data_IF_751725482485
#
_entry.id   IF_751725482485
#
_cell.length_a   1.000
_cell.length_b   1.000
_cell.length_c   1.000
_cell.angle_alpha   90.00
_cell.angle_beta   90.00
_cell.angle_gamma   90.00
#
_symmetry.space_group_name_H-M   'P 1'
#
loop_
_entity.id
_entity.type
_entity.pdbx_description
1 polymer ?
#
# COMPACT_ATOMS: atom_id res chain seq x y z
N UNK A 1 24.37 3.75 42.42
CA UNK A 1 25.53 5.13 42.56
C UNK A 1 23.80 5.85 41.78
N UNK A 2 23.84 7.18 42.11
CA UNK A 2 22.96 8.07 41.85
C UNK A 2 23.92 8.71 40.63
N UNK A 3 22.89 8.15 39.60
CA UNK A 3 23.34 9.17 38.39
C UNK A 3 22.53 10.43 38.10
N UNK A 4 23.39 11.47 38.02
CA UNK A 4 23.06 12.71 38.01
C UNK A 4 22.45 13.34 36.99
N UNK A 5 20.86 13.23 36.67
CA UNK A 5 20.14 13.32 35.40
C UNK A 5 20.80 14.63 34.80
N UNK A 6 21.32 13.87 33.32
CA UNK A 6 22.30 15.20 33.12
C UNK A 6 21.01 15.88 31.98
N UNK A 7 21.75 17.12 31.90
CA UNK A 7 21.29 18.07 30.37
C UNK A 7 21.05 17.86 29.41
N UNK A 8 19.81 18.46 28.73
CA UNK A 8 19.56 18.29 27.34
C UNK A 8 21.49 18.88 26.43
N UNK A 9 21.59 20.12 27.35
CA UNK A 9 22.91 20.20 26.00
C UNK A 9 23.65 18.85 26.69
N UNK A 10 24.26 18.81 27.55
CA UNK A 10 24.95 17.65 28.32
C UNK A 10 24.63 16.61 27.08
N UNK A 11 23.78 16.19 26.92
CA UNK A 11 23.70 14.54 26.09
C UNK A 11 23.69 15.20 24.88
N UNK A 12 23.54 16.12 24.37
CA UNK A 12 23.86 16.70 22.72
C UNK A 12 25.31 16.86 22.63
N UNK A 13 26.03 17.07 23.88
CA UNK A 13 27.50 17.02 23.30
C UNK A 13 28.19 15.89 23.70
N UNK A 14 27.79 15.06 24.34
CA UNK A 14 27.69 13.74 24.36
C UNK A 14 27.29 12.10 23.13
N UNK A 15 26.21 12.68 22.59
CA UNK A 15 25.98 12.48 21.70
C UNK A 15 26.79 12.61 19.76
N UNK A 16 27.00 13.90 20.34
CA UNK A 16 28.40 14.34 19.38
C UNK A 16 29.55 13.79 19.23
N UNK A 17 30.46 13.49 20.56
CA UNK A 17 31.02 12.90 21.22
C UNK A 17 31.53 11.61 20.55
N UNK A 18 30.32 11.06 20.57
CA UNK A 18 30.03 9.76 20.01
C UNK A 18 30.47 8.53 21.59
N UNK A 19 29.95 9.44 22.65
CA UNK A 19 30.08 8.81 24.06
C UNK A 19 28.82 7.35 23.94
N UNK A 20 29.57 6.55 23.97
CA UNK A 20 28.58 5.26 24.18
C UNK A 20 27.94 5.15 25.28
N UNK A 21 28.24 5.43 26.44
CA UNK A 21 27.33 5.40 27.04
C UNK A 21 26.24 6.57 27.33
N UNK A 22 26.16 7.65 26.78
CA UNK A 22 25.50 8.42 26.73
C UNK A 22 24.21 8.13 25.61
N UNK A 23 24.83 7.36 24.44
CA UNK A 23 24.22 7.57 23.56
C UNK A 23 23.01 5.80 23.82
N UNK A 24 23.76 5.15 24.64
CA UNK A 24 23.24 3.90 24.98
C UNK A 24 22.01 4.20 25.99
N UNK A 25 22.17 5.18 26.82
CA UNK A 25 21.29 5.48 28.35
C UNK A 25 20.54 6.49 27.62
N UNK A 26 20.94 7.12 27.08
CA UNK A 26 19.88 8.29 26.21
C UNK A 26 19.20 8.32 25.17
N UNK A 27 20.20 8.11 24.16
CA UNK A 27 19.39 8.00 22.63
C UNK A 27 18.36 6.46 22.72
N UNK A 28 18.92 5.50 23.05
CA UNK A 28 18.66 4.26 22.67
C UNK A 28 17.86 4.41 23.98
N UNK A 29 17.49 4.15 25.05
CA UNK A 29 16.07 4.27 26.04
C UNK A 29 15.36 5.43 26.10
N UNK A 30 15.20 6.32 25.14
CA UNK A 30 14.71 7.46 24.65
C UNK A 30 13.56 6.72 23.59
N UNK A 31 14.22 5.94 22.34
CA UNK A 31 14.26 5.59 21.41
C UNK A 31 13.15 4.28 21.77
N UNK A 32 13.54 3.33 23.13
CA UNK A 32 12.65 2.71 23.75
C UNK A 32 11.48 2.81 24.33
N UNK A 33 10.97 3.38 25.08
CA UNK A 33 10.02 4.53 25.36
C UNK A 33 9.30 4.66 24.07
N UNK A 34 9.42 5.43 22.99
CA UNK A 34 9.00 6.11 22.08
C UNK A 34 8.38 4.70 21.26
N UNK A 35 9.60 3.52 21.13
CA UNK A 35 8.90 1.71 20.45
C UNK A 35 8.15 1.55 21.53
N UNK A 36 8.02 1.91 22.55
CA UNK A 36 6.70 0.75 23.29
C UNK A 36 5.43 1.96 23.20
N UNK A 37 5.72 3.21 22.93
CA UNK A 37 4.32 4.01 22.74
C UNK A 37 3.57 3.76 21.39
N UNK A 38 4.69 3.38 20.30
CA UNK A 38 4.05 3.07 19.05
C UNK A 38 3.65 1.68 19.00
N UNK A 39 4.21 0.48 19.75
CA UNK A 39 4.30 -0.75 19.28
C UNK A 39 2.64 -0.47 19.39
N UNK A 40 2.43 -0.19 20.87
CA UNK A 40 0.74 -0.66 21.20
C UNK A 40 -0.38 0.14 20.66
N UNK A 41 -0.01 1.10 19.47
CA UNK A 41 -0.72 2.05 18.63
C UNK A 41 -0.98 1.20 16.97
N UNK A 42 0.48 0.26 17.00
CA UNK A 42 0.88 0.10 15.25
C UNK A 42 1.14 -1.67 15.63
N UNK A 43 1.56 -1.83 16.52
CA UNK A 43 1.63 -3.88 17.10
C UNK A 43 3.06 -4.28 16.02
N UNK A 44 4.02 -2.98 16.63
CA UNK A 44 5.60 -2.89 15.41
C UNK A 44 6.30 -4.64 15.98
N UNK A 45 5.84 -4.90 16.99
CA UNK A 45 6.40 -6.33 17.33
C UNK A 45 5.64 -7.23 16.92
N UNK A 46 4.62 -7.46 16.17
CA UNK A 46 4.00 -8.55 15.59
C UNK A 46 4.54 -8.70 13.91
N UNK A 47 5.50 -7.61 13.63
CA UNK A 47 5.19 -7.06 12.22
C UNK A 47 7.03 -7.91 11.92
N UNK A 48 7.23 -8.61 11.26
CA UNK A 48 8.18 -8.84 10.12
C UNK A 48 9.26 -7.44 10.19
N UNK A 49 10.50 -7.46 10.54
CA UNK A 49 11.75 -6.24 10.65
C UNK A 49 11.29 -4.86 11.04
N UNK A 50 10.27 -5.23 11.99
CA UNK A 50 10.20 -3.77 12.27
C UNK A 50 10.09 -3.75 14.08
N UNK A 51 11.12 -4.32 14.43
CA UNK A 51 11.92 -4.84 15.81
C UNK A 51 12.85 -3.42 16.17
N UNK A 52 12.33 -3.07 17.49
CA UNK A 52 13.11 -2.16 18.31
C UNK A 52 14.84 -1.60 17.81
N UNK A 53 15.49 -2.77 17.50
CA UNK A 53 16.73 -2.34 17.42
C UNK A 53 16.79 -1.88 15.84
N UNK A 54 16.28 -2.76 15.17
CA UNK A 54 16.06 -2.07 13.41
C UNK A 54 15.83 -0.70 13.09
N UNK A 55 14.78 -0.28 13.98
CA UNK A 55 14.19 1.05 14.07
C UNK A 55 15.13 1.86 14.65
N UNK A 56 15.52 1.79 15.77
CA UNK A 56 16.43 2.53 16.48
C UNK A 56 17.80 2.91 15.73
N UNK A 57 18.17 2.22 15.45
CA UNK A 57 19.38 2.03 14.56
C UNK A 57 19.25 2.75 13.16
N UNK A 58 18.41 2.97 12.35
CA UNK A 58 18.25 3.67 11.54
C UNK A 58 18.02 4.69 11.49
N UNK A 59 17.13 5.42 12.60
CA UNK A 59 17.20 6.36 13.50
C UNK A 59 18.71 7.09 14.00
N UNK A 60 19.47 6.31 14.54
CA UNK A 60 20.90 6.80 15.12
C UNK A 60 22.06 7.07 13.52
N UNK A 61 21.78 5.96 12.35
CA UNK A 61 22.67 6.21 11.52
C UNK A 61 22.30 7.30 10.63
N UNK A 62 20.79 7.71 11.03
CA UNK A 62 20.20 8.89 10.26
C UNK A 62 20.73 10.39 11.10
N UNK A 63 20.57 9.97 12.26
CA UNK A 63 20.83 11.57 13.14
C UNK A 63 22.99 11.57 12.79
N UNK A 64 23.36 10.76 12.78
CA UNK A 64 24.85 10.71 12.68
C UNK A 64 25.37 11.14 11.73
N UNK A 65 25.01 10.32 10.30
CA UNK A 65 25.23 11.00 8.99
C UNK A 65 25.15 12.98 9.18
N UNK A 66 24.14 13.95 9.99
CA UNK A 66 23.50 14.93 10.46
C UNK A 66 24.41 15.62 11.77
N UNK A 67 25.51 14.83 11.81
CA UNK A 67 26.07 15.33 13.03
C UNK A 67 24.88 15.49 13.87
N UNK A 68 23.56 15.05 14.83
CA UNK A 68 23.13 15.13 15.35
C UNK A 68 22.18 16.64 15.69
N UNK A 69 22.56 17.53 14.18
CA UNK A 69 22.00 18.71 14.26
C UNK A 69 20.31 18.77 14.42
N UNK A 70 19.75 17.69 13.71
CA UNK A 70 18.16 17.82 13.97
C UNK A 70 17.71 17.45 15.13
N UNK A 71 18.49 17.15 16.14
CA UNK A 71 18.31 17.20 17.89
C UNK A 71 18.27 18.62 17.95
N UNK A 72 19.12 19.63 18.32
CA UNK A 72 19.37 20.83 18.20
C UNK A 72 18.28 21.85 17.93
N UNK A 73 17.51 22.22 17.02
CA UNK A 73 16.34 22.72 16.38
C UNK A 73 14.81 22.79 17.34
N UNK A 74 15.18 22.11 17.94
CA UNK A 74 14.15 21.40 19.49
C UNK A 74 13.29 22.96 19.93
N UNK A 75 12.37 23.42 19.96
CA UNK A 75 11.64 24.89 20.73
C UNK A 75 12.43 24.14 22.18
N UNK A 76 12.43 25.43 22.62
CA UNK A 76 13.01 25.15 24.19
C UNK A 76 11.66 24.49 25.31
N UNK A 77 10.43 24.65 24.72
CA UNK A 77 9.20 24.52 25.36
C UNK A 77 8.98 22.74 25.35
N UNK A 78 9.83 22.18 24.41
CA UNK A 78 10.07 20.69 23.84
C UNK A 78 10.58 20.21 24.52
N UNK A 79 10.78 18.90 25.83
CA UNK A 79 12.09 18.20 26.18
C UNK A 79 13.09 17.61 25.45
N UNK A 80 14.31 17.42 24.89
CA UNK A 80 15.04 16.57 24.11
C UNK A 80 14.66 15.39 24.27
N UNK A 81 13.92 14.46 25.11
CA UNK A 81 13.04 12.63 25.06
C UNK A 81 12.26 13.27 24.14
N UNK A 82 10.97 14.22 24.64
CA UNK A 82 9.89 14.47 23.66
C UNK A 82 10.57 14.77 22.31
N UNK A 83 11.27 15.34 22.03
CA UNK A 83 11.93 15.47 20.57
C UNK A 83 11.77 14.63 19.52
N UNK A 84 13.56 13.95 20.45
CA UNK A 84 13.70 12.58 19.78
C UNK A 84 12.56 11.55 19.59
N UNK A 85 11.65 11.29 20.83
CA UNK A 85 10.77 10.39 20.13
C UNK A 85 9.66 10.95 19.29
N UNK A 86 9.66 11.95 18.93
CA UNK A 86 8.60 12.69 17.80
C UNK A 86 9.93 12.52 16.28
N UNK A 87 11.00 12.90 16.59
CA UNK A 87 11.75 12.49 15.39
C UNK A 87 11.70 10.66 15.15
N UNK A 88 11.59 10.02 15.72
CA UNK A 88 12.07 8.46 16.17
C UNK A 88 10.68 8.33 15.65
N UNK A 89 9.39 9.19 15.88
CA UNK A 89 7.91 8.39 14.87
C UNK A 89 8.27 8.57 13.40
N UNK A 90 8.88 9.54 12.95
CA UNK A 90 8.66 9.29 11.22
C UNK A 90 9.50 8.12 11.08
N UNK A 91 10.54 7.52 11.67
CA UNK A 91 11.49 6.16 11.27
C UNK A 91 9.99 5.30 11.19
N UNK A 92 9.65 4.92 12.37
CA UNK A 92 8.54 4.27 12.38
C UNK A 92 7.11 4.06 11.19
N UNK A 93 6.60 5.67 11.35
CA UNK A 93 5.90 5.87 9.99
C UNK A 93 6.58 5.61 8.63
N UNK A 94 7.54 6.01 8.71
CA UNK A 94 8.23 5.52 6.97
C UNK A 94 8.15 3.56 7.00
N UNK A 95 9.20 3.37 7.63
CA UNK A 95 8.75 2.14 8.22
C UNK A 95 7.58 1.15 7.76
N UNK A 96 6.58 1.41 8.28
CA UNK A 96 5.10 1.01 8.48
C UNK A 96 4.53 1.55 6.84
N UNK A 97 5.20 2.57 6.34
CA UNK A 97 4.70 2.59 4.79
C UNK A 97 5.54 1.02 4.02
N UNK A 98 6.51 1.29 4.28
CA UNK A 98 7.40 -0.20 3.51
C UNK A 98 6.80 -1.10 3.79
N UNK A 99 6.48 -1.66 5.12
CA UNK A 99 5.95 -2.84 5.60
C UNK A 99 4.18 -3.45 4.57
N UNK A 100 3.77 -1.37 4.57
CA UNK A 100 2.31 -1.65 3.87
C UNK A 100 2.74 -1.91 2.58
N UNK A 101 3.31 -1.17 1.87
CA UNK A 101 3.75 -1.54 0.60
C UNK A 101 4.33 -3.59 0.05
N UNK A 102 5.21 -3.90 0.87
CA UNK A 102 5.54 -5.05 0.78
C UNK A 102 4.58 -6.02 1.03
N UNK A 103 3.96 -6.12 2.54
CA UNK A 103 3.27 -6.86 3.21
C UNK A 103 1.43 -6.43 2.79
N UNK A 104 1.31 -5.26 2.28
CA UNK A 104 -0.25 -4.80 1.67
C UNK A 104 -0.71 -4.06 0.68
N UNK A 105 -1.53 -3.25 0.88
CA UNK A 105 -2.27 -2.25 -0.55
C UNK A 105 -1.84 -1.33 0.17
N UNK A 106 -1.25 -0.23 -1.41
CA UNK A 106 -1.18 1.29 -1.15
C UNK A 106 -2.00 2.21 -0.93
N UNK A 107 -1.45 2.92 -0.38
CA UNK A 107 -2.60 3.83 0.80
C UNK A 107 -2.48 5.56 -0.43
N UNK A 108 -3.59 6.30 -0.48
CA UNK A 108 -3.99 7.04 -1.16
C UNK A 108 -2.35 8.14 -1.01
N UNK A 109 -1.88 8.53 0.28
CA UNK A 109 -1.29 9.52 0.79
C UNK A 109 0.43 9.22 -0.20
N UNK A 110 0.87 7.75 0.26
CA UNK A 110 1.52 7.20 -0.87
C UNK A 110 1.82 6.92 -2.19
N UNK A 111 0.84 6.98 -2.72
CA UNK A 111 0.05 7.23 -4.27
C UNK A 111 0.97 8.73 -4.69
N UNK A 112 -0.03 9.53 -3.38
CA UNK A 112 0.39 11.22 -3.60
C UNK A 112 2.06 12.05 -3.29
N UNK A 113 2.68 10.50 -3.18
CA UNK A 113 4.25 11.32 -2.13
C UNK A 113 4.95 10.45 -3.29
N UNK A 114 4.67 9.41 -4.32
CA UNK A 114 5.74 8.45 -5.21
C UNK A 114 5.38 9.09 -6.45
N UNK A 115 5.17 10.53 -6.51
CA UNK A 115 5.28 11.34 -7.23
C UNK A 115 6.85 11.95 -7.44
N UNK A 116 7.52 11.46 -7.96
CA UNK A 116 8.46 12.06 -8.62
C UNK A 116 8.90 10.99 -9.94
N UNK A 117 8.71 11.24 -10.82
CA UNK A 117 9.34 10.23 -12.35
C UNK A 117 8.59 9.09 -12.80
N UNK A 118 7.04 9.23 -13.23
CA UNK A 118 7.32 8.52 -14.82
C UNK A 118 5.80 9.54 -15.37
N UNK A 119 5.61 9.72 -16.55
CA UNK A 119 4.28 10.38 -17.30
C UNK A 119 3.32 9.90 -17.53
N UNK A 120 3.47 8.31 -17.07
CA UNK A 120 2.09 7.51 -16.76
C UNK A 120 1.25 7.86 -15.43
N UNK A 121 2.09 7.62 -14.64
CA UNK A 121 1.57 8.34 -13.37
C UNK A 121 0.51 9.25 -13.15
N UNK A 122 1.46 10.07 -13.81
CA UNK A 122 0.81 12.00 -13.65
C UNK A 122 -0.28 11.53 -14.37
N UNK A 123 -0.19 11.37 -15.50
CA UNK A 123 -1.54 10.98 -16.26
C UNK A 123 -2.49 9.92 -15.86
N UNK A 124 -2.37 8.99 -14.88
CA UNK A 124 -3.40 8.38 -14.44
C UNK A 124 -4.28 9.46 -13.58
N UNK A 125 -3.43 10.09 -12.57
CA UNK A 125 -3.42 10.70 -11.45
C UNK A 125 -4.66 12.02 -11.45
N UNK A 126 -3.95 12.85 -13.16
CA UNK A 126 -5.04 13.76 -13.71
C UNK A 126 -6.26 13.23 -14.26
N UNK A 127 -6.24 12.67 -14.87
CA UNK A 127 -7.49 11.50 -15.23
C UNK A 127 -8.30 11.18 -13.98
N UNK A 128 -7.90 10.91 -12.91
CA UNK A 128 -8.69 10.50 -11.78
C UNK A 128 -9.20 11.70 -11.07
N UNK A 129 -8.20 12.72 -11.13
CA UNK A 129 -9.24 13.93 -10.84
C UNK A 129 -9.68 14.80 -11.77
N UNK A 130 -9.54 14.64 -12.99
CA UNK A 130 -10.75 15.07 -14.27
C UNK A 130 -12.14 13.86 -13.55
N UNK A 131 -12.00 13.24 -13.62
CA UNK A 131 -13.47 12.37 -13.18
C UNK A 131 -13.74 12.89 -11.64
N UNK A 132 -13.43 13.06 -10.77
CA UNK A 132 -14.06 13.75 -10.00
C UNK A 132 -14.41 15.41 -10.27
N UNK A 133 -13.67 16.14 -10.83
CA UNK A 133 -14.32 17.17 -11.31
C UNK A 133 -15.17 17.32 -12.56
N UNK A 134 -15.84 15.99 -13.18
CA UNK A 134 -17.28 15.71 -14.05
C UNK A 134 -18.09 15.22 -13.28
N UNK A 135 -18.11 14.75 -12.03
CA UNK A 135 -18.88 13.49 -11.70
C UNK A 135 -19.33 13.87 -10.10
N UNK A 136 -18.50 14.87 -9.48
CA UNK A 136 -18.62 15.05 -8.07
C UNK A 136 -19.87 16.33 -8.16
N UNK A 137 -20.39 17.01 -6.62
CA UNK A 137 -21.11 17.97 -6.98
C UNK A 137 -20.45 19.03 -6.82
N UNK A 138 -18.83 19.77 -7.28
CA UNK A 138 -18.25 20.62 -7.43
C UNK A 138 -19.25 21.81 -8.30
N UNK A 139 -18.93 23.09 -6.97
CA UNK A 139 -18.79 24.74 -7.49
C UNK A 139 -17.59 25.13 -8.34
N UNK A 140 -18.00 26.41 -9.57
CA UNK A 140 -17.07 26.78 -10.05
C UNK A 140 -15.77 26.93 -9.09
N UNK A 141 -15.85 27.66 -8.31
CA UNK A 141 -14.57 28.01 -7.32
C UNK A 141 -13.67 26.79 -7.01
N UNK A 142 -14.78 25.39 -6.59
CA UNK A 142 -13.97 24.62 -6.02
C UNK A 142 -13.60 23.61 -6.97
N UNK A 143 -14.19 23.13 -8.23
CA UNK A 143 -13.37 22.94 -9.26
C UNK A 143 -12.30 23.75 -9.96
N UNK A 144 -11.94 25.05 -9.73
CA UNK A 144 -11.28 25.59 -9.93
C UNK A 144 -9.72 25.59 -9.25
N UNK A 145 -10.46 25.67 -8.13
CA UNK A 145 -9.37 25.08 -6.77
C UNK A 145 -8.45 23.98 -6.93
N UNK A 146 -9.37 23.02 -7.44
CA UNK A 146 -8.75 20.86 -7.40
C UNK A 146 -7.92 21.19 -8.84
N UNK A 147 -8.59 22.09 -9.70
CA UNK A 147 -7.34 22.30 -11.12
C UNK A 147 -6.06 22.79 -10.87
N UNK A 148 -6.16 23.85 -10.35
CA UNK A 148 -5.01 24.44 -10.04
C UNK A 148 -4.09 23.84 -9.38
N UNK A 149 -4.72 23.17 -8.28
CA UNK A 149 -3.99 22.93 -7.05
C UNK A 149 -2.96 21.43 -7.88
N UNK A 150 -4.27 20.15 -8.20
CA UNK A 150 -3.50 18.86 -8.37
C UNK A 150 -3.27 18.71 -9.52
N UNK A 151 -4.30 19.47 -10.59
CA UNK A 151 -3.89 19.23 -12.35
C UNK A 151 -2.83 20.25 -12.77
N UNK A 152 -2.76 21.44 -12.15
CA UNK A 152 -1.31 22.22 -12.47
C UNK A 152 -0.62 22.68 -11.60
N UNK A 153 -0.34 22.58 -10.50
CA UNK A 153 0.00 22.51 -9.51
C UNK A 153 0.50 23.62 -9.16
N UNK A 154 0.46 24.32 -8.89
CA UNK A 154 -0.33 26.02 -8.48
C UNK A 154 0.15 25.83 -6.77
N UNK A 155 0.65 26.83 -6.45
CA UNK A 155 1.19 26.64 -4.95
C UNK A 155 -0.01 27.81 -4.21
N UNK A 156 -0.28 27.14 -2.96
CA UNK A 156 -1.50 27.83 -1.88
C UNK A 156 -1.45 29.11 -2.24
N UNK A 157 -0.14 30.36 -2.12
CA UNK A 157 0.07 31.45 -2.16
C UNK A 157 -0.54 32.10 -3.76
N UNK A 158 -0.21 31.30 -4.61
CA UNK A 158 -0.25 31.73 -6.01
C UNK A 158 -1.85 31.53 -6.22
N UNK A 159 -2.62 30.50 -5.71
CA UNK A 159 -4.04 29.96 -5.84
C UNK A 159 -4.48 31.67 -5.40
N UNK A 160 -4.47 31.77 -4.00
CA UNK A 160 -4.71 32.56 -3.18
C UNK A 160 -4.94 34.07 -3.61
N UNK A 161 -3.81 34.26 -4.52
CA UNK A 161 -3.65 35.66 -5.13
C UNK A 161 -4.74 35.50 -6.33
N UNK A 162 -4.68 34.24 -7.07
CA UNK A 162 -5.63 34.23 -8.16
C UNK A 162 -7.24 34.82 -7.91
N UNK A 163 -7.53 33.77 -6.77
CA UNK A 163 -8.74 34.00 -6.04
C UNK A 163 -9.40 34.79 -5.21
N UNK A 164 -8.58 36.25 -5.13
CA UNK A 164 -8.76 36.69 -4.55
C UNK A 164 -9.23 36.80 -2.83
N UNK A 165 -8.35 35.08 -2.23
CA UNK A 165 -8.72 34.54 -0.78
C UNK A 165 -6.88 34.65 -0.19
N UNK A 166 -7.34 34.64 0.95
CA UNK A 166 -5.89 34.73 1.72
C UNK A 166 -5.40 32.88 1.31
N UNK A 167 -4.10 32.92 1.79
CA UNK A 167 -3.99 31.18 1.79
C UNK A 167 -4.44 30.36 2.61
N UNK A 168 -4.77 30.66 3.75
CA UNK A 168 -5.40 30.27 4.81
C UNK A 168 -6.73 29.74 4.97
N UNK A 169 -7.27 30.99 3.70
CA UNK A 169 -9.17 29.88 3.82
C UNK A 169 -9.05 29.39 2.21
N UNK A 170 -7.47 28.88 0.95
CA UNK A 170 -7.24 28.20 -0.14
C UNK A 170 -7.05 27.08 0.58
N UNK A 171 -6.52 26.38 1.81
CA UNK A 171 -5.95 25.69 2.32
C UNK A 171 -7.41 24.87 3.03
N UNK A 172 -8.02 25.65 3.94
CA UNK A 172 -9.34 25.16 4.52
C UNK A 172 -10.27 24.79 3.66
N UNK A 173 -10.51 25.81 2.50
CA UNK A 173 -11.35 24.58 1.53
C UNK A 173 -11.16 23.70 0.84
N UNK A 174 -9.74 23.10 0.73
CA UNK A 174 -9.41 22.07 0.28
C UNK A 174 -9.07 21.26 0.95
N UNK A 175 -9.00 21.41 2.04
CA UNK A 175 -8.92 20.34 3.03
C UNK A 175 -10.49 19.84 2.83
N UNK A 176 -11.72 20.54 3.40
CA UNK A 176 -12.97 20.52 3.46
C UNK A 176 -13.25 19.31 1.95
N UNK A 177 -12.66 20.32 0.34
CA UNK A 177 -13.12 19.26 -0.77
C UNK A 177 -12.28 17.60 -0.57
N UNK A 178 -11.22 17.99 0.41
CA UNK A 178 -10.68 16.67 0.23
C UNK A 178 -10.91 15.33 1.13
N UNK A 179 -12.09 16.06 1.93
CA UNK A 179 -12.76 15.04 3.13
C UNK A 179 -14.21 14.73 2.83
N UNK A 180 -14.50 15.69 2.38
CA UNK A 180 -15.93 15.41 2.33
C UNK A 180 -16.34 15.06 0.49
N UNK A 181 -15.80 15.41 -0.44
CA UNK A 181 -15.81 14.86 -1.74
C UNK A 181 -14.78 13.76 -2.55
N UNK A 182 -13.33 14.28 -2.33
CA UNK A 182 -11.97 13.88 -3.22
C UNK A 182 -12.15 12.18 -2.15
N UNK A 183 -11.67 12.09 -1.22
CA UNK A 183 -11.66 11.03 -0.32
C UNK A 183 -13.09 9.97 -0.67
N UNK A 184 -13.99 10.53 -0.46
CA UNK A 184 -15.13 9.67 -0.47
C UNK A 184 -15.88 9.37 -1.91
N UNK A 185 -15.20 10.11 -2.73
CA UNK A 185 -15.60 9.78 -4.20
C UNK A 185 -14.66 8.57 -4.86
N UNK A 186 -13.29 8.65 -3.91
CA UNK A 186 -12.13 7.93 -4.28
C UNK A 186 -12.50 6.19 -3.76
N UNK A 187 -12.71 6.84 -2.48
CA UNK A 187 -13.49 5.18 -1.51
C UNK A 187 -14.59 4.38 -2.50
N UNK A 188 -15.36 5.01 -3.06
CA UNK A 188 -16.62 4.76 -3.71
C UNK A 188 -15.96 4.00 -5.09
N UNK A 189 -15.51 5.10 -5.92
CA UNK A 189 -15.46 4.38 -7.31
C UNK A 189 -13.80 3.99 -7.14
N UNK A 190 -13.26 3.72 -6.75
CA UNK A 190 -11.98 3.61 -7.08
C UNK A 190 -11.48 2.35 -6.22
N UNK A 191 -11.90 1.39 -5.57
CA UNK A 191 -11.70 0.45 -4.35
C UNK A 191 -10.46 1.02 -3.64
N UNK A 192 -10.11 2.29 -3.39
CA UNK A 192 -8.61 2.49 -2.60
C UNK A 192 -9.23 2.22 -1.13
N UNK A 193 -8.19 1.51 -0.49
CA UNK A 193 -8.32 0.93 0.89
C UNK A 193 -7.69 2.64 1.67
N UNK A 194 -8.39 3.95 1.93
CA UNK A 194 -8.10 4.95 1.78
C UNK A 194 -7.79 5.16 3.42
N UNK A 195 -7.56 4.28 4.12
CA UNK A 195 -8.12 4.35 5.87
C UNK A 195 -6.58 5.01 6.03
N UNK A 196 -6.26 5.70 6.14
CA UNK A 196 -5.35 6.87 6.69
C UNK A 196 -4.81 5.82 8.13
N UNK A 197 -3.84 5.77 8.63
CA UNK A 197 -2.84 5.82 10.30
C UNK A 197 -3.19 7.02 10.62
N UNK A 198 -4.33 7.08 11.33
CA UNK A 198 -4.80 8.43 12.30
C UNK A 198 -2.90 8.75 12.54
N UNK A 199 -2.52 9.70 12.65
CA UNK A 199 -1.40 9.94 13.11
C UNK A 199 -1.32 10.86 14.26
N UNK A 200 -0.82 10.15 15.72
CA UNK A 200 -1.23 10.14 16.52
C UNK A 200 -0.55 11.81 17.02
N UNK A 201 -1.67 12.90 17.56
CA UNK A 201 -1.25 14.10 17.41
C UNK A 201 0.39 14.43 19.25
N UNK A 202 0.88 15.27 19.04
CA UNK A 202 1.98 15.49 19.45
C UNK A 202 1.89 15.56 21.52
N UNK A 203 0.34 16.25 21.36
CA UNK A 203 -0.49 16.13 22.62
C UNK A 203 -0.79 14.95 23.48
N UNK A 204 -1.38 13.79 22.46
CA UNK A 204 -1.26 12.58 22.84
C UNK A 204 -0.02 11.76 23.46
N UNK A 205 1.38 11.96 22.52
CA UNK A 205 2.28 11.73 22.68
C UNK A 205 2.64 12.06 24.57
N UNK A 206 2.76 13.16 24.65
CA UNK A 206 3.15 14.29 25.66
C UNK A 206 2.04 13.28 27.21
N UNK A 207 0.93 12.86 26.82
CA UNK A 207 -0.48 12.14 27.65
C UNK A 207 0.08 10.81 28.06
N UNK A 208 0.80 9.78 27.07
CA UNK A 208 0.95 8.80 27.11
C UNK A 208 2.71 8.83 27.51
N UNK A 209 3.46 9.51 27.71
CA UNK A 209 5.00 9.66 27.94
C UNK A 209 4.57 10.10 29.74
N UNK A 210 3.25 11.12 30.14
CA UNK A 210 3.39 11.37 31.38
C UNK A 210 2.73 10.57 32.28
N UNK A 211 1.60 9.23 31.79
CA UNK A 211 1.15 8.11 32.03
C UNK A 211 2.27 7.03 32.73
N UNK A 212 3.37 7.11 31.32
CA UNK A 212 4.25 5.76 32.11
C UNK A 212 5.46 7.02 32.74
N UNK A 213 4.74 6.66 34.30
CA UNK A 213 6.16 7.49 35.11
C UNK A 213 7.05 6.47 35.61
N UNK A 214 8.14 7.23 35.55
CA UNK A 214 9.87 6.71 35.76
C UNK A 214 9.75 5.22 36.38
N UNK A 215 9.47 4.11 35.75
CA UNK A 215 9.67 3.32 35.87
C UNK A 215 11.26 2.58 35.35
N UNK A 216 12.25 2.20 36.23
CA UNK A 216 13.28 1.85 35.86
C UNK A 216 13.29 0.67 35.35
N UNK A 217 13.55 -0.23 34.05
CA UNK A 217 13.15 -1.49 33.68
C UNK A 217 14.20 -1.86 32.89
N UNK A 218 14.53 -3.05 32.95
CA UNK A 218 15.20 -3.68 32.78
C UNK A 218 16.12 -4.24 31.42
N UNK A 219 17.63 -4.03 31.07
CA UNK A 219 18.06 -5.27 29.90
C UNK A 219 18.35 -6.03 29.22
N UNK A 220 18.16 -6.15 28.54
CA UNK A 220 17.22 -7.06 27.06
C UNK A 220 18.19 -8.45 27.78
N UNK A 221 17.82 -9.31 27.32
CA UNK A 221 18.85 -10.33 27.55
C UNK A 221 18.79 -11.22 26.34
N UNK A 222 19.87 -11.35 26.14
CA UNK A 222 19.97 -11.73 24.49
C UNK A 222 20.00 -13.76 24.58
N UNK A 223 19.28 -14.09 23.47
CA UNK A 223 19.17 -15.92 23.63
C UNK A 223 20.36 -15.61 22.96
N UNK A 224 20.88 -17.05 24.08
CA UNK A 224 22.40 -17.90 23.32
C UNK A 224 22.59 -18.92 21.75
N UNK A 225 23.29 -19.06 21.44
CA UNK A 225 23.77 -20.47 21.07
C UNK A 225 23.16 -21.09 20.48
N UNK A 226 23.61 -21.05 18.88
CA UNK A 226 23.90 -22.13 17.60
C UNK A 226 24.34 -23.03 17.98
N UNK A 227 23.21 -24.51 18.61
CA UNK A 227 23.79 -25.65 18.74
C UNK A 227 22.89 -26.37 18.85
N UNK A 228 21.64 -26.90 18.67
CA UNK A 228 21.20 -28.38 18.55
C UNK A 228 20.76 -28.51 16.75
N UNK A 229 21.35 -29.81 16.34
CA UNK A 229 21.63 -30.29 15.77
C UNK A 229 20.78 -31.67 15.09
N UNK A 230 20.09 -31.45 13.79
CA UNK A 230 19.77 -32.70 13.14
C UNK A 230 18.89 -34.25 14.11
N UNK A 231 17.79 -34.52 13.60
CA UNK A 231 17.79 -35.38 13.28
C UNK A 231 16.58 -35.94 12.43
N UNK A 232 16.72 -36.75 11.58
CA UNK A 232 15.11 -37.08 10.44
C UNK A 232 14.51 -37.66 11.00
N UNK A 233 12.89 -38.04 10.28
CA UNK A 233 11.93 -38.69 9.97
C UNK A 233 11.12 -39.34 9.09
N UNK A 234 11.47 -40.81 8.78
CA UNK A 234 11.24 -41.48 7.66
C UNK A 234 9.79 -41.41 6.94
N UNK A 235 9.99 -41.70 5.60
CA UNK A 235 8.78 -42.14 4.93
C UNK A 235 8.37 -43.48 5.30
N UNK A 236 6.85 -44.08 5.54
CA UNK A 236 6.42 -45.23 4.83
C UNK A 236 4.68 -44.74 4.14
N UNK A 237 4.38 -45.56 3.33
CA UNK A 237 3.70 -45.65 2.36
C UNK A 237 1.99 -46.06 2.52
N UNK A 238 0.85 -45.48 2.47
CA UNK A 238 -0.46 -46.01 2.20
C UNK A 238 -0.87 -45.64 0.66
N UNK A 239 -0.80 -46.79 -0.10
CA UNK A 239 -1.37 -46.89 -1.42
C UNK A 239 -3.04 -47.09 -0.96
N UNK A 240 -3.50 -46.17 -1.36
CA UNK A 240 -5.21 -46.38 -2.00
C UNK A 240 -5.80 -45.62 -3.13
N UNK A 241 -6.00 -46.28 -4.01
CA UNK A 241 -6.81 -46.48 -5.64
C UNK A 241 -8.44 -45.60 -5.05
N UNK A 242 -8.69 -44.93 -5.25
CA UNK A 242 -10.32 -44.61 -5.92
C UNK A 242 -10.26 -44.13 -7.13
N UNK A 243 -10.67 -44.89 -7.60
CA UNK A 243 -11.49 -44.21 -9.09
C UNK A 243 -11.88 -42.66 -8.92
N UNK A 244 -11.27 -41.81 -9.14
CA UNK A 244 -12.17 -40.36 -9.31
C UNK A 244 -12.51 -40.34 -10.75
N UNK A 245 -13.52 -39.79 -10.70
CA UNK A 245 -14.43 -39.11 -11.62
C UNK A 245 -13.79 -38.06 -11.70
N UNK A 246 -13.35 -38.00 -12.36
CA UNK A 246 -12.40 -36.48 -12.97
C UNK A 246 -13.06 -35.16 -13.45
N UNK A 247 -13.55 -34.71 -11.96
CA UNK A 247 -14.26 -33.23 -11.86
C UNK A 247 -13.31 -32.34 -12.87
N UNK A 248 -13.56 -31.69 -14.01
CA UNK A 248 -13.15 -31.02 -15.08
C UNK A 248 -12.79 -29.56 -13.86
N UNK A 249 -11.63 -29.62 -13.93
CA UNK A 249 -10.62 -28.65 -13.78
C UNK A 249 -11.61 -27.38 -13.75
N UNK A 250 -11.83 -26.14 -12.33
CA UNK A 250 -12.06 -25.21 -12.12
C UNK A 250 -11.33 -24.40 -12.13
N UNK A 251 -11.70 -22.81 -12.52
CA UNK A 251 -10.20 -21.78 -12.03
C UNK A 251 -10.82 -21.46 -10.32
N UNK A 252 -9.78 -21.49 -9.98
CA UNK A 252 -10.29 -21.06 -8.33
C UNK A 252 -10.63 -19.79 -8.09
N UNK A 253 -11.19 -19.53 -7.13
CA UNK A 253 -11.62 -17.90 -6.96
C UNK A 253 -10.95 -17.20 -6.34
N UNK A 254 -9.86 -17.56 -5.68
CA UNK A 254 -8.38 -16.61 -5.67
C UNK A 254 -7.16 -17.20 -6.43
N UNK A 255 -6.96 -16.45 -7.36
CA UNK A 255 -5.47 -17.24 -8.04
C UNK A 255 -4.37 -16.32 -7.01
N UNK A 256 -3.03 -17.00 -6.53
CA UNK A 256 -2.03 -15.90 -5.97
C UNK A 256 -1.10 -16.14 -6.71
N UNK A 257 -0.60 -17.26 -7.23
CA UNK A 257 0.74 -17.71 -8.17
C UNK A 257 -0.29 -18.68 -9.14
N UNK A 258 0.91 -18.11 -10.47
CA UNK A 258 -0.03 -18.85 -11.78
C UNK A 258 1.91 -20.11 -12.01
N UNK A 259 1.45 -21.16 -13.03
CA UNK A 259 2.77 -21.81 -13.42
C UNK A 259 3.39 -21.24 -14.77
N UNK A 260 4.09 -21.87 -14.95
CA UNK A 260 4.79 -20.89 -15.78
C UNK A 260 3.76 -20.86 -17.33
N UNK A 261 3.58 -21.71 -17.62
CA UNK A 261 2.56 -21.84 -18.87
C UNK A 261 1.29 -21.53 -18.07
N UNK A 262 0.33 -20.85 -17.17
CA UNK A 262 -0.63 -20.72 -17.08
C UNK A 262 -1.18 -19.36 -17.30
N UNK A 263 -2.01 -19.08 -17.92
CA UNK A 263 -2.44 -17.23 -17.97
C UNK A 263 -3.38 -17.44 -17.14
N UNK A 264 -4.00 -15.73 -16.59
CA UNK A 264 -4.62 -15.55 -15.70
C UNK A 264 -5.56 -14.29 -16.73
N UNK A 265 -6.44 -14.83 -16.90
CA UNK A 265 -7.48 -13.98 -17.73
C UNK A 265 -8.48 -13.27 -16.79
N UNK A 266 -8.63 -11.89 -17.48
CA UNK A 266 -9.60 -10.86 -16.36
C UNK A 266 -10.04 -10.03 -17.68
N UNK A 267 -10.74 -9.02 -16.28
CA UNK A 267 -11.73 -8.41 -17.49
C UNK A 267 -11.23 -6.89 -17.30
N UNK A 268 -11.07 -6.49 -18.39
CA UNK A 268 -10.22 -4.59 -18.50
C UNK A 268 -11.20 -3.39 -18.92
N UNK A 269 -10.52 -2.67 -19.41
CA UNK A 269 -11.16 -1.67 -20.40
C UNK A 269 -10.16 -1.42 -21.32
N UNK A 270 -10.97 -0.80 -22.47
CA UNK A 270 -10.48 -0.50 -23.44
C UNK A 270 -8.61 -0.21 -23.24
N UNK A 271 -8.68 1.03 -22.33
CA UNK A 271 -7.76 1.81 -21.84
C UNK A 271 -6.82 1.02 -21.39
N UNK A 272 -6.80 -0.25 -20.87
CA UNK A 272 -5.79 -0.74 -20.21
C UNK A 272 -5.90 -0.36 -18.68
N UNK A 273 -6.50 0.29 -18.49
CA UNK A 273 -6.65 0.94 -16.89
C UNK A 273 -6.52 0.08 -15.57
N UNK A 274 -6.05 -0.82 -15.27
CA UNK A 274 -5.73 -1.39 -14.68
C UNK A 274 -5.78 -1.27 -13.38
N UNK A 275 -6.40 -0.17 -13.09
CA UNK A 275 -6.12 0.65 -10.91
C UNK A 275 -7.21 -0.93 -10.16
N UNK A 276 -8.08 -1.46 -10.55
CA UNK A 276 -8.79 -2.53 -9.34
C UNK A 276 -8.92 -4.03 -9.90
N UNK A 277 -9.61 -4.43 -8.87
CA UNK A 277 -9.95 -5.84 -8.67
C UNK A 277 -8.99 -6.52 -9.50
N UNK A 278 -9.54 -7.87 -10.08
CA UNK A 278 -8.58 -8.87 -10.68
C UNK A 278 -7.96 -8.16 -12.26
N UNK A 279 -8.15 -7.21 -12.34
CA UNK A 279 -7.07 -6.11 -13.03
C UNK A 279 -6.03 -5.73 -12.81
N UNK A 280 -6.13 -5.08 -10.61
CA UNK A 280 -4.83 -4.58 -10.86
C UNK A 280 -4.15 -5.82 -10.07
N UNK A 281 -4.47 -7.28 -9.48
CA UNK A 281 -3.83 -7.89 -9.53
C UNK A 281 -3.34 -8.40 -11.13
N UNK A 282 -3.62 -8.95 -11.67
CA UNK A 282 -2.99 -9.06 -13.21
C UNK A 282 -1.82 -8.06 -13.35
N UNK A 283 -1.73 -6.92 -13.18
CA UNK A 283 -0.64 -5.73 -13.29
C UNK A 283 0.38 -6.17 -12.25
N UNK A 284 -0.05 -6.27 -10.65
CA UNK A 284 0.82 -6.56 -9.54
C UNK A 284 1.74 -7.90 -9.75
N UNK A 285 1.21 -8.95 -10.07
CA UNK A 285 1.46 -10.33 -9.99
C UNK A 285 1.73 -11.21 -10.95
N UNK A 286 0.89 -10.68 -11.97
CA UNK A 286 0.84 -11.66 -13.36
C UNK A 286 1.55 -11.04 -14.63
N UNK A 287 2.03 -9.72 -14.95
CA UNK A 287 2.92 -9.21 -15.70
C UNK A 287 1.80 -8.55 -17.16
N UNK A 288 0.66 -8.40 -16.36
CA UNK A 288 -0.15 -7.27 -16.86
C UNK A 288 0.23 -5.78 -16.96
N UNK A 289 -0.14 -5.24 -18.59
CA UNK A 289 1.05 -3.68 -18.54
C UNK A 289 -0.44 -3.01 -18.48
N UNK A 290 0.18 -1.75 -17.80
CA UNK A 290 -1.01 -0.42 -17.72
C UNK A 290 -1.11 0.00 -19.29
N UNK A 291 -2.10 0.78 -19.70
CA UNK A 291 -2.43 0.98 -21.41
C UNK A 291 -2.79 0.06 -21.73
N UNK A 292 -2.87 -1.15 -21.04
CA UNK A 292 -2.80 -2.45 -22.44
C UNK A 292 -4.02 -3.08 -22.26
N UNK A 293 -5.08 -2.87 -22.87
CA UNK A 293 -6.85 -3.16 -22.34
C UNK A 293 -6.97 -4.07 -23.19
N UNK A 294 -6.58 -5.33 -23.82
CA UNK A 294 -6.45 -5.92 -24.88
C UNK A 294 -5.83 -7.21 -25.12
N UNK A 295 -5.85 -8.31 -25.14
CA UNK A 295 -5.23 -9.72 -25.53
C UNK A 295 -3.88 -10.27 -24.34
N UNK A 296 -2.76 -10.73 -24.91
CA UNK A 296 -1.55 -11.29 -24.29
C UNK A 296 -0.93 -10.05 -23.81
N UNK A 297 -0.53 -10.20 -22.45
CA UNK A 297 0.10 -9.76 -21.80
C UNK A 297 0.80 -10.17 -20.38
N UNK A 298 2.42 -9.87 -20.64
CA UNK A 298 2.97 -10.61 -19.49
C UNK A 298 2.20 -12.35 -19.01
N UNK A 299 2.10 -13.00 -18.08
CA UNK A 299 1.31 -13.73 -18.05
C UNK A 299 0.24 -13.80 -17.69
N UNK A 300 -0.61 -12.90 -18.73
CA UNK A 300 -2.30 -12.91 -18.33
C UNK A 300 -3.01 -12.05 -19.69
N UNK A 301 -4.17 -12.00 -19.38
CA UNK A 301 -4.99 -12.32 -20.88
C UNK A 301 -5.97 -11.01 -20.85
N UNK A 302 -6.32 -9.85 -21.24
CA UNK A 302 -7.25 -8.92 -21.33
C UNK A 302 -8.12 -8.82 -21.81
N UNK A 303 -9.72 -9.14 -21.24
CA UNK A 303 -10.90 -8.99 -22.03
C UNK A 303 -11.47 -7.79 -21.87
N UNK A 304 -12.05 -6.41 -22.62
CA UNK A 304 -12.73 -5.29 -22.27
C UNK A 304 -13.76 -5.88 -21.91
N UNK A 305 -14.45 -5.46 -20.92
CA UNK A 305 -15.87 -5.39 -20.40
C UNK A 305 -16.15 -3.90 -19.87
N UNK A 306 -15.45 -2.73 -20.07
CA UNK A 306 -16.45 -1.71 -19.41
C UNK A 306 -17.05 -0.65 -21.04
N UNK A 307 -17.04 -0.84 -22.42
CA UNK A 307 -17.55 -0.22 -23.10
C UNK A 307 -18.50 -0.36 -23.79
N UNK A 308 -19.87 -1.00 -23.16
CA UNK A 308 -21.35 -1.12 -23.16
C UNK A 308 -21.46 -2.57 -22.69
N UNK A 309 -22.72 -2.84 -23.14
CA UNK A 309 -23.69 -4.20 -22.65
C UNK A 309 -22.63 -5.17 -23.45
N UNK A 310 -23.54 -6.39 -22.89
CA UNK A 310 -22.70 -7.87 -22.58
C UNK A 310 -22.26 -7.77 -24.72
N UNK A 311 -23.06 -7.62 -25.66
CA UNK A 311 -22.63 -7.64 -27.46
C UNK A 311 -21.32 -6.36 -27.29
N UNK A 312 -20.81 -6.21 -26.54
CA UNK A 312 -20.02 -5.31 -27.12
C UNK A 312 -18.67 -5.93 -26.32
N UNK A 313 -18.77 -7.47 -25.79
CA UNK A 313 -17.67 -8.22 -24.79
C UNK A 313 -17.54 -8.94 -25.95
N UNK A 314 -18.78 -9.43 -26.25
CA UNK A 314 -18.84 -10.94 -26.90
C UNK A 314 -17.81 -10.99 -28.13
N UNK A 315 -17.18 -9.91 -29.11
CA UNK A 315 -16.20 -10.36 -29.93
C UNK A 315 -15.03 -10.69 -29.38
N UNK A 316 -14.39 -10.06 -28.48
CA UNK A 316 -12.81 -10.39 -27.25
C UNK A 316 -13.23 -11.27 -26.42
N UNK A 317 -14.39 -11.72 -26.45
CA UNK A 317 -14.77 -13.28 -25.80
C UNK A 317 -14.23 -14.23 -27.16
N UNK A 318 -15.09 -14.40 -28.21
CA UNK A 318 -14.37 -14.80 -29.63
C UNK A 318 -13.26 -14.84 -29.95
N UNK A 319 -12.58 -13.95 -29.76
CA UNK A 319 -11.07 -13.57 -30.40
C UNK A 319 -10.25 -14.52 -29.43
N UNK A 320 -10.47 -14.34 -27.78
CA UNK A 320 -9.97 -15.06 -26.50
C UNK A 320 -10.04 -16.33 -27.10
N UNK A 321 -10.88 -17.25 -27.11
CA UNK A 321 -11.00 -18.47 -27.62
C UNK A 321 -10.81 -18.82 -28.73
N UNK A 322 -10.64 -18.14 -29.87
CA UNK A 322 -9.67 -18.18 -30.78
C UNK A 322 -8.36 -18.40 -30.24
N UNK A 323 -8.23 -17.65 -29.61
CA UNK A 323 -6.43 -17.15 -29.45
C UNK A 323 -6.10 -18.68 -28.45
N UNK A 324 -6.81 -18.61 -27.76
CA UNK A 324 -6.62 -20.32 -26.85
C UNK A 324 -6.94 -21.50 -27.70
N UNK A 325 -7.51 -21.56 -28.71
CA UNK A 325 -7.40 -22.79 -29.79
C UNK A 325 -5.72 -22.63 -29.96
N UNK A 326 -5.21 -21.75 -30.61
CA UNK A 326 -3.75 -21.59 -31.80
C UNK A 326 -2.59 -21.47 -30.45
N UNK A 327 -3.10 -22.12 -28.85
CA UNK A 327 -2.13 -21.82 -28.45
C UNK A 327 -2.11 -22.93 -27.05
N UNK A 328 -2.09 -24.37 -27.27
CA UNK A 328 -3.00 -25.36 -26.75
C UNK A 328 -1.77 -25.58 -25.54
N UNK A 329 -0.11 -25.45 -26.03
CA UNK A 329 0.69 -25.06 -24.92
C UNK A 329 0.57 -24.01 -23.66
N UNK A 330 -0.60 -23.33 -23.71
CA UNK A 330 -0.72 -22.44 -22.54
C UNK A 330 -2.15 -22.87 -22.01
N UNK A 331 -1.99 -22.66 -20.57
CA UNK A 331 -3.52 -22.79 -19.93
C UNK A 331 -3.92 -21.54 -19.36
N UNK A 332 -5.13 -21.45 -20.33
CA UNK A 332 -6.12 -19.91 -19.89
C UNK A 332 -6.87 -20.26 -18.19
N UNK A 333 -6.93 -19.64 -17.27
CA UNK A 333 -7.74 -19.69 -16.12
C UNK A 333 -8.38 -17.91 -16.50
N UNK A 334 -9.85 -18.40 -16.36
CA UNK A 334 -10.94 -17.62 -16.68
C UNK A 334 -11.47 -17.15 -15.41
N UNK A 335 -11.17 -15.56 -14.97
CA UNK A 335 -12.19 -14.98 -13.98
C UNK A 335 -13.32 -14.61 -14.08
N UNK A 336 -13.98 -14.43 -13.17
CA UNK A 336 -15.14 -14.20 -13.33
C UNK A 336 -14.94 -12.49 -14.17
N UNK A 337 -15.01 -12.58 -15.53
CA UNK A 337 -14.61 -11.50 -15.92
C UNK A 337 -16.18 -10.39 -16.22
N UNK A 338 -15.40 -9.18 -15.54
CA UNK A 338 -17.00 -8.61 -15.62
C UNK A 338 -17.71 -8.33 -14.46
N UNK A 339 -17.96 -9.49 -13.46
CA UNK A 339 -18.71 -9.46 -12.57
C UNK A 339 -18.60 -8.71 -11.04
N UNK A 340 -17.16 -7.87 -11.13
CA UNK A 340 -16.96 -7.11 -10.27
C UNK A 340 -17.31 -5.64 -10.78
N UNK A 341 -16.06 -5.52 -10.59
CA UNK A 341 -16.37 -3.34 -11.51
C UNK A 341 -17.44 -3.02 -12.44
N UNK A 342 -17.20 -3.53 -13.47
CA UNK A 342 -18.05 -3.55 -14.08
C UNK A 342 -19.85 -3.84 -14.17
N UNK A 343 -19.77 -4.84 -13.15
CA UNK A 343 -21.00 -5.07 -12.61
C UNK A 343 -22.03 -6.02 -13.47
N UNK A 344 -21.55 -6.89 -14.08
CA UNK A 344 -22.34 -7.88 -14.87
C UNK A 344 -22.74 -9.03 -13.59
N UNK A 345 -24.03 -9.22 -14.15
CA UNK A 345 -24.03 -10.94 -13.34
C UNK A 345 -23.02 -12.07 -13.96
N UNK A 346 -23.49 -13.18 -13.36
CA UNK A 346 -22.32 -14.22 -14.09
C UNK A 346 -23.18 -14.86 -15.03
N UNK A 347 -25.10 -14.58 -14.99
CA UNK A 347 -25.77 -15.05 -16.13
C UNK A 347 -26.15 -14.32 -17.25
N UNK A 348 -25.46 -13.35 -17.21
CA UNK A 348 -25.21 -12.54 -18.05
C UNK A 348 -23.49 -12.40 -19.14
N UNK A 349 -22.75 -13.46 -18.35
CA UNK A 349 -21.46 -13.15 -19.09
C UNK A 349 -21.45 -14.49 -19.75
N UNK A 350 -21.80 -15.95 -18.45
CA UNK A 350 -21.04 -17.50 -18.29
C UNK A 350 -21.57 -17.67 -20.36
N UNK A 351 -22.72 -16.95 -20.50
CA UNK A 351 -23.38 -17.27 -22.05
C UNK A 351 -22.73 -17.19 -22.99
N UNK A 352 -21.56 -16.16 -22.80
CA UNK A 352 -20.59 -15.63 -23.85
C UNK A 352 -19.54 -17.16 -24.37
N UNK A 353 -18.96 -17.69 -22.75
CA UNK A 353 -17.92 -18.42 -22.94
C UNK A 353 -18.34 -20.20 -23.14
N UNK A 354 -19.57 -20.07 -23.80
CA UNK A 354 -20.50 -21.41 -23.81
C UNK A 354 -19.56 -22.43 -24.68
N UNK A 355 -18.79 -21.59 -25.71
CA UNK A 355 -18.27 -22.42 -26.97
C UNK A 355 -16.39 -22.93 -25.79
N UNK A 356 -16.32 -22.45 -24.57
CA UNK A 356 -15.03 -22.27 -24.13
C UNK A 356 -14.76 -23.43 -23.37
N UNK A 357 -16.31 -24.41 -22.76
CA UNK A 357 -16.43 -25.42 -22.46
C UNK A 357 -15.61 -26.73 -23.38
N UNK A 358 -15.32 -26.73 -24.65
CA UNK A 358 -15.27 -27.38 -26.17
C UNK A 358 -13.69 -27.48 -25.93
N UNK A 359 -13.02 -26.49 -25.08
CA UNK A 359 -11.39 -25.87 -25.48
C UNK A 359 -10.98 -26.51 -24.33
N UNK A 360 -10.24 -27.51 -24.41
CA UNK A 360 -9.05 -28.26 -23.41
C UNK A 360 -8.54 -27.25 -22.27
N UNK A 361 -7.70 -26.17 -22.68
CA UNK A 361 -7.04 -25.13 -22.24
C UNK A 361 -7.88 -24.25 -22.10
N UNK A 362 -8.72 -24.13 -21.26
CA UNK A 362 -9.59 -23.28 -20.83
C UNK A 362 -10.05 -23.92 -19.63
N UNK A 363 -9.80 -22.93 -18.71
CA UNK A 363 -10.14 -23.38 -17.68
C UNK A 363 -11.49 -22.37 -17.22
N UNK A 364 -12.49 -22.47 -16.46
CA UNK A 364 -14.00 -21.43 -16.49
C UNK A 364 -13.89 -21.68 -14.81
N UNK A 365 -14.18 -20.45 -14.28
CA UNK A 365 -14.80 -20.24 -13.12
C UNK A 365 -15.88 -21.46 -12.56
N UNK A 366 -15.77 -21.61 -11.69
CA UNK A 366 -17.48 -23.05 -10.90
C UNK A 366 -18.29 -22.16 -11.01
N UNK A 367 -19.42 -23.01 -11.60
CA UNK A 367 -21.10 -22.65 -12.02
C UNK A 367 -20.78 -21.39 -12.97
N UNK A 368 -19.74 -21.67 -13.95
CA UNK A 368 -20.04 -21.02 -15.45
C UNK A 368 -20.29 -21.87 -16.45
#
# INVERSE_FOLDING_TARGET
MYYQRLSDEEILSGFREGDADIIREYFYGYCQAGYYIFDQRYQLSEKENLDFMSLAHQYAIYLMEHDWKPLEDHSPNVSLKTWLINGFRYVVLDALKWYKKEYGSITFEDYLRSFDVTSDLRLQFNRMVEDVCDHAPLDRQERLLIDMLLLRGFKGKEIAAQMGMTPSAISQKYKKLKEEIIIPYFKKNFDMDLDMVEVMDERAILSREAMMGEASMPAPTMPGSLADMYAPRSCEDMDFIKEEVMEKRTTPEFITSLEPNEIFVFGSNLKGMHGGGAAYIAYRKFGAIMGQGVGLQGQSYAIPTMQGGVETIRPYVDEFIWFAKEHPELTFLVTRIGCGIAGFTDDEISPLFEEAHEVENIVLPPNW
#
